data_IF_793465108048
#
_entry.id   IF_793465108048
#
_cell.length_a   1.000
_cell.length_b   1.000
_cell.length_c   1.000
_cell.angle_alpha   90.00
_cell.angle_beta   90.00
_cell.angle_gamma   90.00
#
_symmetry.space_group_name_H-M   'P 1'
#
loop_
_entity.id
_entity.type
_entity.pdbx_description
1 polymer ?
#
# COMPACT_ATOMS: atom_id res chain seq x y z
N UNK A 1 24.33 -17.62 10.77
CA UNK A 1 22.61 -16.87 11.55
C UNK A 1 22.17 -18.21 11.28
N UNK A 2 21.19 -19.28 12.49
CA UNK A 2 20.35 -20.20 11.85
C UNK A 2 19.19 -19.32 11.18
N UNK A 3 17.96 -19.77 10.96
CA UNK A 3 16.22 -19.16 10.59
C UNK A 3 16.01 -18.90 11.65
N UNK A 4 16.33 -19.39 12.98
CA UNK A 4 15.26 -18.95 13.96
C UNK A 4 15.35 -17.77 14.64
N UNK A 5 16.81 -16.93 14.22
CA UNK A 5 16.79 -15.66 14.44
C UNK A 5 16.09 -14.72 13.67
N UNK A 6 16.05 -14.79 12.65
CA UNK A 6 15.25 -14.50 11.87
C UNK A 6 13.86 -13.92 12.42
N UNK A 7 13.07 -15.24 12.50
CA UNK A 7 11.64 -15.47 12.83
C UNK A 7 11.60 -14.36 13.74
N UNK A 8 12.03 -14.32 15.49
CA UNK A 8 12.32 -13.39 15.82
C UNK A 8 12.72 -11.77 15.68
N UNK A 9 13.24 -11.32 15.30
CA UNK A 9 13.15 -10.04 14.29
C UNK A 9 12.11 -9.59 14.29
N UNK A 10 11.89 -10.50 12.83
CA UNK A 10 10.24 -10.25 12.43
C UNK A 10 8.78 -9.68 13.18
N UNK A 11 8.68 -10.89 14.11
CA UNK A 11 7.77 -10.79 14.83
C UNK A 11 8.04 -9.49 16.20
N UNK A 12 8.92 -9.22 16.41
CA UNK A 12 9.58 -7.77 16.79
C UNK A 12 9.03 -6.83 15.95
N UNK A 13 9.30 -7.14 15.03
CA UNK A 13 9.40 -5.46 14.32
C UNK A 13 7.92 -5.46 13.38
N UNK A 14 6.81 -6.19 13.50
CA UNK A 14 5.59 -6.14 13.31
C UNK A 14 4.79 -5.85 14.94
N UNK A 15 5.00 -6.53 15.71
CA UNK A 15 4.67 -5.91 17.09
C UNK A 15 4.81 -4.48 17.36
N UNK A 16 5.99 -3.95 17.50
CA UNK A 16 6.43 -3.12 17.31
C UNK A 16 5.69 -1.48 16.29
N UNK A 17 5.62 -2.00 14.83
CA UNK A 17 4.97 -1.26 14.30
C UNK A 17 3.55 -1.36 14.15
N UNK A 18 2.67 -2.11 14.42
CA UNK A 18 1.65 -2.55 14.98
C UNK A 18 1.21 -1.38 16.12
N UNK A 19 1.77 -1.54 17.24
CA UNK A 19 1.97 -0.49 18.24
C UNK A 19 1.75 0.95 17.99
N UNK A 20 3.19 1.14 16.97
CA UNK A 20 3.16 2.93 16.63
C UNK A 20 1.88 2.88 15.76
N UNK A 21 1.18 2.28 14.85
CA UNK A 21 -0.10 1.83 14.46
C UNK A 21 -1.26 2.40 15.42
N UNK A 22 -1.23 1.55 16.45
CA UNK A 22 -2.39 1.96 17.72
C UNK A 22 -2.04 3.33 18.29
N UNK A 23 -0.76 3.75 18.64
CA UNK A 23 -1.20 5.00 18.81
C UNK A 23 -1.08 6.28 18.31
N UNK A 24 -0.99 6.13 16.62
CA UNK A 24 -1.38 7.11 15.89
C UNK A 24 -2.84 7.29 15.87
N UNK A 25 -3.71 5.84 15.87
CA UNK A 25 -5.08 6.07 15.75
C UNK A 25 -5.84 6.86 17.20
N UNK A 26 -4.99 6.68 18.49
CA UNK A 26 -5.53 7.09 19.19
C UNK A 26 -4.89 8.69 19.31
N UNK A 27 -3.98 8.92 18.56
CA UNK A 27 -3.31 10.93 18.27
C UNK A 27 -4.72 10.90 17.29
N UNK A 28 -5.43 10.73 16.69
CA UNK A 28 -5.75 11.04 15.54
C UNK A 28 -7.30 11.04 15.74
N UNK A 29 -7.82 9.94 16.30
CA UNK A 29 -9.27 10.23 17.14
C UNK A 29 -9.34 11.03 18.46
N UNK A 30 -8.32 11.31 18.73
CA UNK A 30 -8.35 12.45 19.92
C UNK A 30 -8.56 13.90 18.97
N UNK A 31 -7.31 13.93 18.08
CA UNK A 31 -7.38 15.36 17.27
C UNK A 31 -7.97 15.69 16.05
N UNK A 32 -8.51 14.78 15.11
CA UNK A 32 -9.47 14.91 14.41
C UNK A 32 -10.85 15.29 14.32
N UNK A 33 -11.17 15.77 13.56
CA UNK A 33 -12.90 15.64 13.67
C UNK A 33 -13.65 14.73 13.22
N UNK A 34 -14.19 13.95 14.07
CA UNK A 34 -14.82 12.94 14.17
C UNK A 34 -16.23 12.85 13.28
N UNK A 35 -16.53 11.97 12.29
CA UNK A 35 -17.05 12.00 11.36
C UNK A 35 -18.86 11.25 12.19
N UNK A 36 -19.78 11.88 12.37
CA UNK A 36 -20.60 11.37 12.17
C UNK A 36 -21.45 10.33 10.79
N UNK A 37 -22.30 9.62 11.73
CA UNK A 37 -22.93 8.28 11.00
C UNK A 37 -23.79 8.36 9.61
N UNK A 38 -23.07 9.67 9.07
CA UNK A 38 -23.52 9.73 7.39
C UNK A 38 -22.96 8.52 5.90
N UNK A 39 -23.71 8.84 5.04
CA UNK A 39 -23.60 8.22 3.90
C UNK A 39 -23.57 6.91 4.08
N UNK A 40 -22.43 5.81 3.75
CA UNK A 40 -22.63 4.56 3.84
C UNK A 40 -22.32 3.95 4.89
N UNK A 41 -21.91 4.67 6.71
CA UNK A 41 -21.97 4.27 7.64
C UNK A 41 -23.15 3.95 7.70
N UNK A 42 -24.85 4.28 7.28
CA UNK A 42 -26.02 3.87 7.79
C UNK A 42 -26.10 2.19 7.15
N UNK A 43 -25.53 2.23 6.05
CA UNK A 43 -25.96 0.45 5.33
C UNK A 43 -25.26 -0.19 6.31
N UNK A 44 -23.64 -0.14 6.71
CA UNK A 44 -23.17 -1.32 7.74
C UNK A 44 -23.64 -1.00 9.09
N UNK A 45 -24.34 0.06 9.63
CA UNK A 45 -25.52 0.10 10.48
C UNK A 45 -26.51 -0.89 10.43
N UNK A 46 -26.85 -1.07 9.20
CA UNK A 46 -28.41 -1.62 9.19
C UNK A 46 -28.17 -3.18 9.11
N UNK A 47 -26.78 -3.77 8.10
CA UNK A 47 -26.47 -4.57 8.31
C UNK A 47 -25.82 -5.27 9.53
N UNK A 48 -25.68 -4.25 10.58
CA UNK A 48 -24.65 -4.97 12.39
C UNK A 48 -26.36 -4.99 12.83
N UNK A 49 -27.70 -5.03 12.21
CA UNK A 49 -28.79 -4.64 13.10
C UNK A 49 -29.73 -6.02 12.35
N UNK A 50 -29.02 -6.61 11.14
CA UNK A 50 -29.61 -7.65 10.68
C UNK A 50 -30.56 -7.13 9.47
N UNK A 51 -30.50 -6.22 9.04
CA UNK A 51 -30.98 -5.63 8.10
C UNK A 51 -30.95 -5.56 6.65
N UNK A 52 -31.48 -5.81 5.61
CA UNK A 52 -31.09 -5.92 4.74
C UNK A 52 -30.55 -4.53 4.17
N UNK A 53 -29.75 -4.52 2.89
CA UNK A 53 -29.34 -3.06 2.76
C UNK A 53 -29.25 -3.47 1.11
N UNK A 54 -28.90 -1.95 0.29
CA UNK A 54 -28.75 -1.74 -0.90
C UNK A 54 -27.26 -2.57 -1.75
N UNK A 55 -27.12 -2.50 -2.51
CA UNK A 55 -25.90 -2.54 -3.61
C UNK A 55 -25.42 -1.60 -3.75
N UNK A 56 -24.06 -1.46 -3.44
CA UNK A 56 -22.80 -2.54 -3.34
C UNK A 56 -22.94 -3.04 -1.90
N UNK A 57 -23.37 -2.29 -0.92
CA UNK A 57 -23.22 -2.13 0.24
C UNK A 57 -23.53 -3.20 1.36
N UNK A 58 -24.56 -4.18 1.03
CA UNK A 58 -24.98 -5.08 1.47
C UNK A 58 -23.66 -6.42 1.61
N UNK A 59 -22.65 -6.78 -0.32
CA UNK A 59 -21.90 -7.47 -0.17
C UNK A 59 -20.35 -7.28 0.56
N UNK A 60 -20.54 -6.06 1.84
CA UNK A 60 -19.39 -5.83 2.16
C UNK A 60 -19.41 -6.57 3.60
N UNK A 61 -19.96 -7.34 3.91
CA UNK A 61 -20.19 -8.46 5.05
C UNK A 61 -19.10 -8.42 6.14
N UNK A 62 -17.96 -8.31 6.19
CA UNK A 62 -16.77 -8.77 7.01
C UNK A 62 -17.14 -7.87 8.24
N UNK A 63 -16.87 -6.77 8.09
CA UNK A 63 -16.69 -5.73 8.99
C UNK A 63 -18.26 -5.56 9.75
N UNK A 64 -19.07 -5.92 9.26
CA UNK A 64 -20.36 -5.60 10.11
C UNK A 64 -19.98 -7.36 10.85
N UNK A 65 -19.47 -7.94 10.27
CA UNK A 65 -19.85 -9.30 10.59
C UNK A 65 -18.65 -9.40 12.64
N UNK A 66 -17.46 -9.05 12.23
CA UNK A 66 -16.70 -8.56 13.11
C UNK A 66 -16.75 -7.89 14.50
N UNK A 67 -17.30 -6.59 13.98
CA UNK A 67 -18.12 -5.71 14.80
C UNK A 67 -19.24 -6.48 15.46
N UNK A 68 -19.97 -7.07 15.05
CA UNK A 68 -21.08 -8.25 15.86
C UNK A 68 -20.72 -9.22 16.56
N UNK A 69 -19.52 -9.65 16.51
CA UNK A 69 -18.54 -10.61 17.40
C UNK A 69 -18.51 -9.74 18.88
N UNK A 70 -18.51 -8.14 19.06
CA UNK A 70 -17.69 -7.67 20.13
C UNK A 70 -18.84 -7.35 21.26
N UNK A 71 -19.15 -7.16 22.74
CA UNK A 71 -20.39 -6.78 23.31
C UNK A 71 -20.66 -5.51 23.44
N UNK A 72 -20.09 -4.49 22.89
CA UNK A 72 -20.51 -3.37 23.28
C UNK A 72 -20.97 -3.07 22.14
N UNK A 73 -21.41 -0.94 22.21
CA UNK A 73 -21.86 -0.74 21.22
C UNK A 73 -21.86 -0.99 19.77
N UNK A 74 -22.28 -0.50 18.70
CA UNK A 74 -22.45 -0.78 17.73
C UNK A 74 -21.46 0.33 17.14
N UNK A 75 -21.33 1.53 17.50
CA UNK A 75 -20.11 2.32 16.96
C UNK A 75 -19.03 2.01 17.75
N UNK A 76 -18.77 1.56 19.02
CA UNK A 76 -17.61 1.39 19.64
C UNK A 76 -16.91 0.40 18.99
N UNK A 77 -18.06 -0.83 18.83
CA UNK A 77 -17.46 -2.38 18.28
C UNK A 77 -16.83 -1.97 16.62
N UNK A 78 -17.49 -1.26 15.96
CA UNK A 78 -16.48 -0.47 14.37
C UNK A 78 -15.41 -0.29 15.04
N UNK A 79 -15.40 0.70 15.11
CA UNK A 79 -14.52 1.15 15.97
C UNK A 79 -13.14 0.58 16.24
N UNK A 80 -13.79 -0.13 17.33
CA UNK A 80 -12.41 -1.32 17.55
C UNK A 80 -11.82 -1.96 16.53
N UNK A 81 -12.81 -2.57 15.65
CA UNK A 81 -12.64 -3.27 14.04
C UNK A 81 -11.37 -2.32 13.19
N UNK A 82 -11.84 -1.32 13.50
CA UNK A 82 -11.05 0.02 12.85
C UNK A 82 -9.95 -0.09 13.00
N UNK A 83 -9.30 0.46 14.04
CA UNK A 83 -8.54 0.55 14.85
C UNK A 83 -7.64 -0.58 15.11
N UNK A 84 -7.88 -2.06 15.71
CA UNK A 84 -7.07 -2.96 15.09
C UNK A 84 -6.84 -3.38 13.68
N UNK A 85 -7.56 -3.18 12.63
CA UNK A 85 -7.06 -3.35 11.48
C UNK A 85 -5.97 -2.30 10.49
N UNK A 86 -5.88 -1.18 11.27
CA UNK A 86 -5.06 -0.37 10.72
C UNK A 86 -4.14 -0.12 11.76
N UNK A 87 -3.76 -0.57 13.03
CA UNK A 87 -2.76 -0.82 13.30
C UNK A 87 -1.91 -1.72 13.11
N UNK A 88 -2.75 -3.47 12.75
CA UNK A 88 -2.39 -4.58 12.07
C UNK A 88 -2.02 -4.34 10.90
N UNK A 89 -2.15 -3.22 9.93
CA UNK A 89 -1.82 -2.81 8.96
C UNK A 89 -0.53 -2.55 8.85
N UNK A 90 0.07 -1.65 9.12
CA UNK A 90 0.59 -0.94 10.21
C UNK A 90 2.13 -1.77 10.24
N UNK A 91 1.85 -3.14 10.95
CA UNK A 91 2.75 -3.83 10.97
C UNK A 91 2.95 -4.77 9.40
N UNK A 92 2.04 -5.05 9.09
CA UNK A 92 2.29 -5.58 7.69
C UNK A 92 2.86 -4.91 7.03
N UNK A 93 2.84 -3.51 7.03
CA UNK A 93 3.20 -2.51 6.04
C UNK A 93 4.84 -2.52 6.29
N UNK A 94 5.25 -2.68 7.66
CA UNK A 94 6.30 -2.34 8.24
C UNK A 94 7.49 -4.15 7.42
N UNK A 95 7.11 -4.90 7.73
CA UNK A 95 7.06 -6.41 7.32
C UNK A 95 7.79 -6.48 5.82
N UNK A 96 6.80 -5.90 5.36
CA UNK A 96 6.46 -6.19 3.67
C UNK A 96 7.96 -4.60 3.12
N UNK A 97 7.88 -3.42 4.07
CA UNK A 97 9.02 -2.54 3.62
C UNK A 97 10.22 -3.52 3.89
N UNK A 98 10.86 -3.51 5.39
CA UNK A 98 12.10 -4.64 5.85
C UNK A 98 12.31 -5.82 4.67
N UNK A 99 11.58 -6.54 3.93
CA UNK A 99 11.39 -7.34 3.01
C UNK A 99 11.83 -7.11 1.54
N UNK A 100 11.30 -6.30 1.45
CA UNK A 100 11.81 -5.28 0.10
C UNK A 100 12.88 -4.35 0.45
N UNK A 101 14.01 -4.50 1.06
CA UNK A 101 14.86 -4.29 1.70
C UNK A 101 15.43 -2.69 2.12
N UNK A 102 14.28 -2.23 2.61
CA UNK A 102 14.52 -1.18 3.53
C UNK A 102 14.75 -1.10 4.35
N UNK A 103 16.16 0.20 5.17
CA UNK A 103 17.00 -0.09 6.14
C UNK A 103 15.63 0.12 7.37
N UNK A 104 15.74 0.00 8.38
CA UNK A 104 15.03 0.34 9.74
C UNK A 104 14.23 1.68 9.65
N UNK A 105 15.41 2.79 9.56
CA UNK A 105 15.09 4.12 9.45
C UNK A 105 13.97 4.62 7.84
N UNK A 106 14.34 3.67 6.61
CA UNK A 106 13.08 3.74 5.39
C UNK A 106 11.91 3.04 6.02
N UNK A 107 12.05 1.98 6.94
CA UNK A 107 10.67 1.47 6.99
C UNK A 107 10.13 2.45 8.23
N UNK A 108 10.75 2.85 9.08
CA UNK A 108 10.06 4.02 10.38
C UNK A 108 9.36 4.96 9.07
N UNK A 109 10.06 5.52 8.52
CA UNK A 109 9.30 6.82 7.38
C UNK A 109 8.48 6.25 6.45
N UNK A 110 8.47 5.02 6.04
CA UNK A 110 7.13 4.47 4.99
C UNK A 110 5.90 4.08 5.86
N UNK A 111 6.26 3.56 7.43
CA UNK A 111 5.27 3.18 8.15
C UNK A 111 4.69 5.01 8.34
N UNK A 112 5.62 6.24 9.18
CA UNK A 112 4.89 7.36 8.99
C UNK A 112 4.21 8.04 8.04
N UNK A 113 4.67 7.78 6.57
CA UNK A 113 3.66 8.15 5.82
C UNK A 113 2.29 7.56 5.42
N UNK A 114 2.32 5.97 5.84
CA UNK A 114 1.20 5.44 6.31
C UNK A 114 0.13 5.84 6.80
N UNK A 115 0.82 6.33 8.59
CA UNK A 115 -0.26 6.81 9.23
C UNK A 115 -0.78 8.27 9.53
N UNK A 116 0.23 8.97 8.25
CA UNK A 116 -0.34 10.13 8.12
C UNK A 116 -0.80 10.28 6.56
N UNK A 117 -1.27 9.46 6.03
CA UNK A 117 -2.09 9.45 4.65
C UNK A 117 -3.32 9.00 4.91
N UNK A 118 -3.87 9.85 3.92
CA UNK A 118 -5.80 10.01 3.60
C UNK A 118 -6.53 8.58 4.42
N UNK A 119 -5.81 7.37 3.87
CA UNK A 119 -6.74 6.64 4.38
C UNK A 119 -6.73 5.58 5.67
N UNK A 120 -5.15 6.04 6.39
CA UNK A 120 -5.09 5.71 7.84
C UNK A 120 -6.21 7.27 8.48
N UNK A 121 -6.18 8.04 8.84
CA UNK A 121 -6.27 9.46 9.16
C UNK A 121 -7.86 9.09 8.73
N UNK A 122 -8.00 9.11 7.59
CA UNK A 122 -9.32 9.29 7.27
C UNK A 122 -10.58 8.07 7.73
N UNK A 123 -10.15 7.14 7.69
CA UNK A 123 -11.00 5.55 7.94
C UNK A 123 -11.01 5.36 9.50
N UNK A 124 -10.00 6.07 10.09
CA UNK A 124 -9.88 6.08 11.90
C UNK A 124 -10.76 7.25 12.35
N UNK A 125 -11.05 8.20 11.54
CA UNK A 125 -11.46 9.34 12.44
C UNK A 125 -13.11 8.93 11.54
N UNK A 126 -13.18 8.00 10.95
CA UNK A 126 -14.84 7.56 10.45
C UNK A 126 -15.18 6.66 11.45
N UNK A 127 -15.79 6.36 12.76
CA UNK A 127 -16.27 5.19 13.41
C UNK A 127 -16.50 4.25 12.68
N UNK A 128 -18.25 4.22 11.67
CA UNK A 128 -18.76 3.05 10.73
C UNK A 128 -18.65 3.30 9.14
N UNK A 129 -17.62 2.11 9.17
CA UNK A 129 -17.21 2.12 7.92
C UNK A 129 -16.63 0.91 7.65
N UNK A 130 -16.55 0.17 6.42
CA UNK A 130 -16.14 -1.30 6.13
C UNK A 130 -14.45 -1.38 5.34
N UNK A 131 -13.79 -0.56 5.04
CA UNK A 131 -12.86 -0.12 4.21
C UNK A 131 -11.50 -0.88 5.31
N UNK A 132 -11.36 -0.37 6.70
CA UNK A 132 -10.34 -0.61 7.23
C UNK A 132 -9.54 -2.38 7.02
N UNK A 133 -10.33 -3.10 7.40
CA UNK A 133 -10.14 -4.92 6.73
C UNK A 133 -9.82 -4.65 5.66
N UNK A 134 -10.13 -3.81 4.45
CA UNK A 134 -9.31 -4.07 3.14
C UNK A 134 -7.99 -3.70 3.27
N UNK A 135 -7.66 -2.72 4.06
CA UNK A 135 -6.12 -2.10 4.11
C UNK A 135 -5.56 -2.85 4.63
N UNK A 136 -6.11 -3.97 5.96
CA UNK A 136 -5.26 -5.22 6.49
C UNK A 136 -4.68 -6.02 5.20
N UNK A 137 -6.20 -6.07 4.82
CA UNK A 137 -6.13 -7.73 3.88
C UNK A 137 -5.08 -7.16 2.81
N UNK A 138 -5.09 -6.27 2.08
CA UNK A 138 -4.21 -5.40 1.28
C UNK A 138 -2.51 -5.48 2.13
N UNK A 139 -2.35 -5.13 3.08
CA UNK A 139 -1.20 -5.04 3.85
C UNK A 139 -0.58 -6.61 3.70
N UNK A 140 -1.52 -7.65 4.40
CA UNK A 140 -1.22 -8.78 4.23
C UNK A 140 -0.60 -9.45 3.04
N UNK A 141 -1.82 -9.19 1.63
CA UNK A 141 -1.41 -9.95 0.75
C UNK A 141 -0.17 -9.80 0.10
N UNK A 142 0.15 -8.04 0.29
CA UNK A 142 1.58 -8.14 -0.34
C UNK A 142 3.03 -8.28 0.63
N UNK A 143 2.34 -8.38 1.85
CA UNK A 143 3.50 -8.64 2.84
C UNK A 143 3.58 -10.35 2.60
N UNK A 144 3.16 -10.79 2.47
CA UNK A 144 2.70 -12.99 2.22
C UNK A 144 3.41 -12.81 0.91
N UNK A 145 2.94 -12.23 -0.05
CA UNK A 145 3.44 -12.17 -1.34
C UNK A 145 5.12 -12.04 -1.71
N UNK A 146 5.52 -11.23 -1.01
CA UNK A 146 7.20 -10.98 -0.89
C UNK A 146 7.66 -12.13 -0.41
N UNK A 147 7.03 -12.51 1.04
CA UNK A 147 7.53 -14.09 1.70
C UNK A 147 7.42 -15.06 0.93
N UNK A 148 6.63 -14.82 -0.41
CA UNK A 148 7.42 -16.17 -1.48
C UNK A 148 5.30 -17.03 -1.36
N UNK A 149 4.60 -16.45 0.03
CA UNK A 149 3.77 -17.57 -0.05
C UNK A 149 2.91 -17.90 -0.93
N UNK A 150 2.24 -19.36 -0.98
CA UNK A 150 1.99 -20.08 -2.34
C UNK A 150 0.73 -18.48 -2.84
N UNK A 151 0.32 -19.49 -3.88
CA UNK A 151 -0.70 -19.05 -4.87
C UNK A 151 -1.90 -19.02 -3.70
N UNK A 152 -2.82 -20.19 -3.21
CA UNK A 152 -3.16 -20.64 -2.64
C UNK A 152 -3.93 -19.79 -1.59
N UNK A 153 -2.90 -19.60 -0.62
CA UNK A 153 -2.86 -18.53 0.41
C UNK A 153 -3.32 -17.24 -0.17
N UNK A 154 -2.51 -16.94 -1.26
CA UNK A 154 -3.01 -15.50 -1.71
C UNK A 154 -4.58 -15.65 -2.33
N UNK A 155 -4.88 -16.78 -2.69
CA UNK A 155 -6.45 -16.60 -3.20
C UNK A 155 -7.15 -16.65 -1.52
N UNK A 156 -7.01 -16.94 -1.01
CA UNK A 156 -7.48 -16.97 0.55
C UNK A 156 -7.59 -15.35 0.92
N UNK A 157 -6.46 -14.92 1.11
CA UNK A 157 -6.53 -12.82 1.56
C UNK A 157 -6.92 -12.69 0.83
N UNK A 158 -7.07 -12.77 -0.43
CA UNK A 158 -7.91 -11.82 -1.65
C UNK A 158 -9.19 -12.04 -1.41
N UNK A 159 -9.71 -13.14 -1.17
CA UNK A 159 -11.35 -13.70 -1.32
C UNK A 159 -11.68 -13.05 0.09
N UNK A 160 -11.33 -13.47 1.39
CA UNK A 160 -11.42 -12.33 2.55
C UNK A 160 -11.84 -11.13 2.39
N UNK A 161 -10.63 -10.24 1.36
CA UNK A 161 -10.66 -8.64 1.66
C UNK A 161 -11.40 -8.46 0.80
N UNK A 162 -12.14 -9.28 -0.17
CA UNK A 162 -13.43 -9.05 -1.03
C UNK A 162 -14.57 -9.04 -0.15
N UNK A 163 -14.75 -9.82 0.24
CA UNK A 163 -16.06 -9.37 1.66
C UNK A 163 -15.94 -7.96 2.54
N UNK A 164 -14.81 -7.29 2.63
CA UNK A 164 -14.70 -6.21 2.65
C UNK A 164 -14.98 -4.92 1.65
N UNK A 165 -14.63 -5.17 0.82
CA UNK A 165 -14.73 -4.11 -0.42
C UNK A 165 -14.14 -5.12 -1.70
N UNK A 166 -14.78 -4.74 -2.44
CA UNK A 166 -14.12 -5.11 -3.76
C UNK A 166 -13.18 -4.66 -4.66
N UNK A 167 -12.92 -3.69 -4.24
CA UNK A 167 -12.05 -2.69 -4.53
C UNK A 167 -10.28 -3.89 -4.44
N UNK A 168 -10.46 -4.30 -3.22
CA UNK A 168 -9.43 -5.68 -3.21
C UNK A 168 -8.95 -6.33 -4.59
N UNK A 169 -9.76 -6.15 -5.12
CA UNK A 169 -9.32 -6.89 -6.45
C UNK A 169 -7.90 -5.71 -7.33
N UNK A 170 -8.35 -5.20 -7.14
CA UNK A 170 -6.80 -4.13 -7.31
C UNK A 170 -5.08 -4.52 -7.07
N UNK A 171 -5.20 -5.21 -5.92
CA UNK A 171 -4.31 -6.05 -5.18
C UNK A 171 -3.65 -7.26 -6.15
N UNK A 172 -4.91 -8.19 -7.56
CA UNK A 172 -5.00 -9.10 -8.27
C UNK A 172 -3.75 -8.49 -9.16
N UNK A 173 -4.56 -6.67 -10.04
CA UNK A 173 -3.88 -5.92 -10.80
C UNK A 173 -2.50 -5.57 -10.42
N UNK A 174 -1.99 -5.37 -9.78
CA UNK A 174 -1.00 -5.06 -9.20
C UNK A 174 0.16 -6.14 -9.20
N UNK A 175 -0.38 -7.39 -8.60
CA UNK A 175 0.48 -8.56 -8.93
C UNK A 175 0.47 -9.20 -10.54
N UNK A 176 -0.45 -8.77 -11.26
CA UNK A 176 -0.71 -8.86 -12.63
C UNK A 176 0.71 -8.23 -13.63
N UNK A 177 0.95 -7.13 -12.90
CA UNK A 177 1.56 -5.90 -13.37
C UNK A 177 2.79 -6.49 -12.49
N UNK A 178 3.06 -6.63 -12.22
CA UNK A 178 3.88 -7.19 -11.55
C UNK A 178 4.95 -8.31 -13.10
N UNK A 179 4.33 -9.11 -12.74
CA UNK A 179 4.17 -10.00 -13.92
C UNK A 179 5.04 -9.50 -15.22
N UNK A 180 4.14 -9.00 -15.73
CA UNK A 180 3.58 -8.47 -16.87
C UNK A 180 5.13 -7.55 -17.68
N UNK A 181 5.57 -6.90 -16.25
CA UNK A 181 6.76 -6.11 -16.69
C UNK A 181 7.91 -6.36 -16.46
N UNK A 182 8.15 -7.64 -15.31
CA UNK A 182 8.96 -8.61 -14.54
C UNK A 182 9.60 -7.47 -13.31
N UNK A 183 8.73 -7.14 -12.66
CA UNK A 183 9.21 -6.30 -11.53
C UNK A 183 8.87 -6.78 -10.34
N UNK A 184 9.94 -6.81 -9.14
CA UNK A 184 9.58 -7.30 -7.90
C UNK A 184 9.33 -6.37 -6.88
N UNK A 185 8.31 -5.47 -7.58
CA UNK A 185 7.24 -4.67 -6.50
C UNK A 185 6.68 -5.15 -5.58
N UNK A 186 5.90 -5.75 -6.21
CA UNK A 186 4.92 -6.58 -5.45
C UNK A 186 4.83 -8.24 -4.96
N UNK A 187 6.01 -8.92 -5.81
CA UNK A 187 6.49 -10.11 -5.81
C UNK A 187 5.84 -11.02 -6.50
N UNK A 188 5.07 -10.23 -7.92
CA UNK A 188 4.22 -10.55 -9.01
C UNK A 188 5.12 -11.39 -9.83
N UNK A 189 6.06 -11.15 -10.14
CA UNK A 189 6.50 -11.44 -11.37
C UNK A 189 7.45 -13.17 -10.97
N UNK A 190 7.57 -13.97 -9.46
CA UNK A 190 7.81 -14.70 -9.50
C UNK A 190 6.72 -15.97 -9.54
N UNK A 191 5.31 -15.35 -10.10
CA UNK A 191 4.10 -16.48 -9.96
C UNK A 191 4.22 -17.22 -11.08
N UNK A 192 3.37 -17.76 -11.61
CA UNK A 192 2.78 -18.08 -12.49
C UNK A 192 1.20 -17.59 -12.79
N UNK A 193 1.18 -17.26 -14.31
CA UNK A 193 0.03 -16.21 -14.78
C UNK A 193 -0.66 -17.55 -14.75
N UNK A 194 -0.93 -18.75 -14.74
CA UNK A 194 -2.50 -20.27 -14.19
C UNK A 194 -2.35 -19.33 -12.81
N UNK A 195 -1.68 -19.29 -12.09
CA UNK A 195 -2.07 -19.17 -10.77
C UNK A 195 -2.64 -17.31 -10.45
N UNK A 196 -1.83 -16.56 -10.91
CA UNK A 196 -2.78 -15.27 -10.88
C UNK A 196 -4.46 -15.30 -11.32
N UNK A 197 -4.50 -16.06 -12.76
CA UNK A 197 -6.08 -16.41 -13.34
C UNK A 197 -6.97 -17.02 -11.98
N UNK A 198 -6.10 -18.01 -11.93
CA UNK A 198 -6.84 -19.06 -10.60
C UNK A 198 -7.02 -18.04 -9.44
N UNK A 199 -6.64 -17.12 -9.34
CA UNK A 199 -7.09 -16.08 -7.91
C UNK A 199 -8.00 -15.20 -8.97
N UNK A 200 -8.01 -14.65 -9.42
CA UNK A 200 -9.01 -13.68 -9.77
C UNK A 200 -10.26 -14.72 -10.01
N UNK A 201 -10.28 -15.77 -10.49
CA UNK A 201 -11.11 -16.73 -10.82
C UNK A 201 -12.12 -16.94 -9.39
N UNK A 202 -11.17 -17.56 -8.35
CA UNK A 202 -11.93 -17.81 -6.81
C UNK A 202 -11.99 -16.75 -6.59
N UNK A 203 -11.36 -15.24 -5.92
CA UNK A 203 -12.00 -14.44 -5.81
C UNK A 203 -13.66 -13.50 -6.46
N UNK A 204 -14.02 -14.02 -7.98
CA UNK A 204 -14.79 -13.54 -8.49
C UNK A 204 -15.76 -14.40 -8.06
N UNK A 205 -15.52 -15.78 -8.28
CA UNK A 205 -16.66 -16.90 -7.85
C UNK A 205 -16.96 -16.82 -6.37
N UNK A 206 -16.39 -16.34 -4.99
CA UNK A 206 -16.59 -16.17 -3.35
C UNK A 206 -17.60 -14.76 -4.09
N UNK A 207 -17.38 -13.53 -4.91
CA UNK A 207 -17.72 -12.52 -4.74
C UNK A 207 -19.84 -13.02 -5.46
N UNK A 208 -19.71 -13.85 -6.53
CA UNK A 208 -20.46 -14.19 -7.28
C UNK A 208 -21.61 -15.17 -6.17
N UNK A 209 -21.80 -16.09 -5.40
CA UNK A 209 -21.80 -16.85 -4.12
C UNK A 209 -22.14 -15.61 -2.88
N UNK A 210 -21.59 -14.93 -2.76
CA UNK A 210 -21.62 -13.90 -1.81
C UNK A 210 -23.08 -13.01 -2.24
N UNK A 211 -23.37 -12.43 -3.59
CA UNK A 211 -24.55 -12.08 -4.32
C UNK A 211 -25.26 -12.48 -4.38
N UNK A 212 -25.44 -14.37 -4.52
CA UNK A 212 -26.66 -14.97 -4.78
C UNK A 212 -26.85 -15.28 -3.47
N UNK A 213 -26.71 -15.41 -2.21
CA UNK A 213 -26.30 -15.91 -1.12
C UNK A 213 -27.15 -14.44 -0.56
N UNK A 214 -26.51 -13.16 0.32
CA UNK A 214 -26.81 -12.28 0.87
C UNK A 214 -27.86 -11.88 0.16
N UNK A 215 -29.77 -11.78 0.78
CA UNK A 215 -30.35 -10.89 0.39
C UNK A 215 -30.24 -9.47 0.30
N UNK A 216 -31.26 -8.74 -0.30
CA UNK A 216 -30.48 -7.08 -0.44
C UNK A 216 -31.78 -6.52 -0.91
N UNK A 217 -32.07 -5.38 -0.16
CA UNK A 217 -33.23 -4.22 -0.73
C UNK A 217 -32.78 -3.92 -2.38
N UNK A 218 -34.03 -3.91 -2.81
CA UNK A 218 -33.46 -3.16 -4.76
C UNK A 218 -32.46 -2.17 -4.67
N UNK A 219 -31.85 -2.05 -5.48
CA UNK A 219 -30.91 -0.91 -5.53
C UNK A 219 -32.04 0.30 -6.27
N UNK A 220 -31.85 1.49 -5.19
CA UNK A 220 -33.22 2.31 -5.60
C UNK A 220 -32.72 3.44 -7.14
N UNK A 221 -31.81 3.30 -7.77
CA UNK A 221 -31.30 3.57 -8.75
C UNK A 221 -30.35 2.80 -9.63
N UNK A 222 -30.75 2.28 -10.54
CA UNK A 222 -29.40 1.86 -11.40
C UNK A 222 -29.14 2.73 -12.17
N UNK A 223 -28.25 4.05 -11.66
CA UNK A 223 -27.27 4.45 -12.15
C UNK A 223 -26.22 3.68 -12.48
N UNK A 224 -26.11 3.20 -13.20
CA UNK A 224 -25.83 2.29 -14.54
C UNK A 224 -25.70 2.91 -15.68
N UNK A 225 -24.97 4.13 -15.75
CA UNK A 225 -24.77 5.13 -16.59
C UNK A 225 -24.41 4.26 -17.49
N UNK A 226 -24.98 4.60 -19.06
CA UNK A 226 -24.97 3.52 -20.33
C UNK A 226 -23.78 3.21 -20.89
N UNK A 227 -22.67 3.27 -20.06
CA UNK A 227 -21.38 3.21 -20.75
C UNK A 227 -19.98 3.69 -19.66
N UNK A 228 -19.14 2.96 -20.15
CA UNK A 228 -17.82 3.00 -19.62
C UNK A 228 -17.76 5.67 -19.11
N UNK A 229 -17.89 5.58 -20.82
CA UNK A 229 -17.81 7.27 -20.86
C UNK A 229 -18.78 8.02 -20.03
N UNK A 230 -19.89 7.90 -19.76
CA UNK A 230 -21.04 8.39 -19.36
C UNK A 230 -20.94 8.40 -17.46
N UNK A 231 -20.11 7.08 -17.20
CA UNK A 231 -19.59 6.78 -15.66
C UNK A 231 -18.58 8.10 -15.60
N UNK A 232 -17.62 7.89 -16.55
CA UNK A 232 -16.47 9.03 -16.31
C UNK A 232 -16.89 10.73 -16.23
N UNK A 233 -17.60 10.90 -17.21
CA UNK A 233 -18.44 12.23 -16.91
C UNK A 233 -19.20 12.91 -15.65
N UNK A 234 -19.99 11.18 -14.98
CA UNK A 234 -20.85 11.22 -13.85
C UNK A 234 -19.79 11.69 -12.89
N UNK A 235 -18.83 10.98 -12.79
CA UNK A 235 -17.43 10.96 -11.90
C UNK A 235 -16.98 12.09 -11.72
N UNK A 236 -16.77 12.95 -12.82
CA UNK A 236 -16.30 14.19 -12.97
C UNK A 236 -17.15 15.35 -12.25
N UNK A 237 -18.04 15.44 -12.91
CA UNK A 237 -19.38 16.16 -12.58
C UNK A 237 -19.80 15.91 -10.93
N UNK A 238 -19.56 14.64 -10.55
CA UNK A 238 -19.55 14.56 -9.03
C UNK A 238 -18.72 15.11 -7.83
N UNK A 239 -17.22 14.74 -8.52
CA UNK A 239 -15.88 15.52 -8.20
C UNK A 239 -16.02 16.67 -8.29
N UNK A 240 -17.02 17.41 -9.10
CA UNK A 240 -16.90 19.01 -9.37
C UNK A 240 -15.99 19.31 -10.57
N UNK A 241 -15.19 18.40 -11.35
CA UNK A 241 -14.66 18.88 -12.87
C UNK A 241 -13.53 17.77 -12.77
N UNK A 242 -12.36 18.56 -13.66
CA UNK A 242 -10.86 17.33 -14.05
C UNK A 242 -10.36 18.34 -12.74
N UNK A 243 -10.42 19.59 -12.39
CA UNK A 243 -9.33 20.10 -11.75
C UNK A 243 -9.15 19.38 -10.52
N UNK A 244 -10.53 19.36 -10.17
CA UNK A 244 -10.80 19.09 -8.36
C UNK A 244 -10.89 17.06 -8.55
N UNK A 245 -10.88 16.54 -9.61
CA UNK A 245 -10.51 15.51 -9.67
C UNK A 245 -9.32 15.17 -9.68
N UNK A 246 -8.55 15.68 -10.23
CA UNK A 246 -6.71 15.53 -9.97
C UNK A 246 -6.54 15.95 -8.76
N UNK A 247 -6.77 16.96 -8.17
CA UNK A 247 -6.49 17.20 -6.49
C UNK A 247 -6.97 16.47 -5.61
N UNK A 248 -7.95 15.13 -5.63
CA UNK A 248 -8.38 14.21 -5.35
C UNK A 248 -7.36 13.12 -5.02
N UNK A 249 -7.18 13.04 -6.31
CA UNK A 249 -5.85 11.70 -6.50
C UNK A 249 -5.19 12.33 -5.61
N UNK A 250 -4.37 13.74 -5.87
CA UNK A 250 -3.15 13.98 -5.40
C UNK A 250 -3.71 14.06 -3.58
N UNK A 251 -4.66 14.13 -3.16
CA UNK A 251 -4.74 14.56 -1.66
C UNK A 251 -5.18 13.07 -1.45
N UNK A 252 -5.12 12.16 -1.86
CA UNK A 252 -5.35 10.54 -1.10
C UNK A 252 -3.59 10.53 -0.55
N UNK A 253 -2.60 10.70 -1.08
CA UNK A 253 -1.22 10.89 -0.35
C UNK A 253 -0.49 12.08 -0.02
N UNK A 254 -1.10 13.43 -0.43
CA UNK A 254 -0.16 14.64 -0.47
C UNK A 254 1.16 14.57 -1.45
N UNK A 255 1.76 15.15 -0.09
CA UNK A 255 3.30 15.38 -0.45
C UNK A 255 4.35 13.74 -0.98
N UNK A 256 3.74 12.78 -0.22
CA UNK A 256 4.30 11.45 -0.53
C UNK A 256 4.20 11.19 -2.05
N UNK A 257 2.88 11.59 -2.63
CA UNK A 257 3.13 10.82 -4.27
C UNK A 257 4.20 11.88 -4.89
N UNK A 258 4.32 13.29 -4.43
CA UNK A 258 5.52 14.04 -4.89
C UNK A 258 6.81 13.11 -5.23
N UNK A 259 7.06 12.92 -3.79
CA UNK A 259 8.32 11.89 -3.28
C UNK A 259 8.80 10.90 -4.41
N UNK A 260 7.91 9.64 -4.29
CA UNK A 260 7.29 8.90 -5.27
C UNK A 260 7.70 9.50 -6.03
N UNK A 261 7.02 10.13 -7.32
CA UNK A 261 7.28 10.39 -8.67
C UNK A 261 8.63 10.97 -8.84
N UNK A 262 9.15 11.62 -7.79
CA UNK A 262 10.66 12.51 -8.03
C UNK A 262 11.82 11.25 -7.52
N UNK A 263 11.34 10.14 -7.09
CA UNK A 263 12.32 9.20 -6.45
C UNK A 263 12.45 8.37 -7.96
N UNK A 264 11.46 8.04 -8.58
CA UNK A 264 11.55 7.42 -9.84
C UNK A 264 11.62 8.14 -11.05
N UNK A 265 11.61 9.59 -11.10
CA UNK A 265 12.09 10.38 -12.12
C UNK A 265 14.00 10.87 -12.04
N UNK A 266 14.47 10.14 -10.76
CA UNK A 266 15.53 10.48 -10.31
C UNK A 266 16.65 9.48 -10.31
N UNK A 267 15.96 8.24 -10.64
CA UNK A 267 16.16 7.01 -10.35
C UNK A 267 16.92 6.53 -12.10
N UNK A 268 17.75 5.53 -12.29
CA UNK A 268 18.17 4.94 -13.68
C UNK A 268 16.68 4.50 -14.01
N UNK A 269 16.29 4.26 -15.70
CA UNK A 269 14.94 3.86 -15.72
C UNK A 269 14.70 2.02 -15.74
N UNK A 270 14.32 1.76 -14.89
CA UNK A 270 14.48 0.30 -14.29
C UNK A 270 13.05 -0.32 -14.49
N UNK A 271 12.57 -1.83 -14.61
CA UNK A 271 11.44 -2.44 -14.66
C UNK A 271 10.21 -1.86 -13.41
N UNK A 272 11.51 -1.54 -12.04
CA UNK A 272 10.09 -0.75 -10.95
C UNK A 272 9.85 0.22 -11.51
N UNK A 273 10.43 0.98 -12.48
CA UNK A 273 9.55 2.50 -12.54
C UNK A 273 8.45 2.23 -13.64
N UNK A 274 8.44 1.11 -14.50
CA UNK A 274 7.58 1.17 -15.38
C UNK A 274 6.71 0.20 -14.46
N UNK A 275 6.73 -0.83 -13.71
CA UNK A 275 5.29 -1.67 -13.00
C UNK A 275 4.79 -0.91 -12.12
N UNK A 276 5.59 0.62 -11.21
CA UNK A 276 4.74 1.59 -10.75
C UNK A 276 4.14 2.15 -11.64
N UNK A 277 4.40 2.67 -13.00
CA UNK A 277 3.60 3.58 -13.28
C UNK A 277 2.46 3.08 -14.13
N UNK A 278 2.64 1.59 -14.38
CA UNK A 278 1.52 1.22 -15.15
C UNK A 278 0.05 0.86 -13.93
N UNK A 279 0.95 0.65 -12.90
CA UNK A 279 -0.72 0.27 -12.03
C UNK A 279 -0.97 1.60 -11.63
N UNK A 280 0.02 2.80 -11.09
CA UNK A 280 -0.33 3.86 -11.18
C UNK A 280 -1.43 4.18 -11.99
N UNK A 281 -1.22 4.51 -13.12
CA UNK A 281 -2.10 4.97 -14.27
C UNK A 281 -3.26 4.04 -14.33
N UNK A 282 -3.51 2.72 -13.97
CA UNK A 282 -4.67 1.62 -13.92
C UNK A 282 -5.15 2.10 -12.51
N UNK A 283 -4.87 2.35 -11.39
CA UNK A 283 -5.28 3.00 -10.51
C UNK A 283 -6.37 4.43 -10.75
N UNK A 284 -5.20 5.74 -11.46
CA UNK A 284 -5.72 6.69 -11.90
C UNK A 284 -6.91 6.17 -12.78
N UNK A 285 -6.95 5.44 -13.65
CA UNK A 285 -8.08 4.96 -14.85
C UNK A 285 -9.55 4.43 -14.13
N UNK A 286 -9.06 3.85 -13.17
CA UNK A 286 -10.18 3.20 -12.15
C UNK A 286 -10.71 4.35 -11.09
N UNK A 287 -10.71 5.27 -11.23
CA UNK A 287 -11.14 6.58 -10.74
C UNK A 287 -11.96 7.08 -11.22
N UNK A 288 -12.02 7.11 -12.54
CA UNK A 288 -13.30 7.50 -13.32
C UNK A 288 -14.37 6.71 -13.50
N UNK A 289 -13.81 5.22 -12.60
CA UNK A 289 -15.33 4.42 -12.87
C UNK A 289 -16.14 4.47 -11.45
N UNK A 290 -15.66 5.48 -10.68
CA UNK A 290 -15.32 5.31 -9.43
C UNK A 290 -16.56 6.62 -8.80
N UNK A 291 -17.35 7.03 -8.07
CA UNK A 291 -17.28 7.92 -7.19
C UNK A 291 -17.03 8.50 -6.29
N UNK A 292 -16.10 7.68 -5.83
CA UNK A 292 -14.87 7.93 -4.76
C UNK A 292 -13.81 7.66 -5.16
N UNK A 293 -13.03 8.68 -5.44
CA UNK A 293 -11.61 8.87 -5.96
C UNK A 293 -10.81 8.95 -4.86
N UNK A 294 -10.87 9.36 -3.63
CA UNK A 294 -9.55 8.59 -2.59
C UNK A 294 -9.34 7.42 -2.30
N UNK A 295 -10.98 6.74 -2.22
CA UNK A 295 -10.65 5.54 -1.88
C UNK A 295 -10.08 4.24 -2.82
N UNK A 296 -10.26 4.72 -4.05
CA UNK A 296 -9.63 3.66 -5.34
C UNK A 296 -8.13 3.86 -5.20
N UNK A 297 -7.86 5.32 -5.27
CA UNK A 297 -6.37 5.88 -4.99
C UNK A 297 -5.40 4.60 -3.98
N UNK A 298 -6.44 5.21 -2.38
CA UNK A 298 -6.08 4.36 -1.57
C UNK A 298 -5.32 3.20 -1.53
N UNK A 299 -5.75 2.43 -2.48
CA UNK A 299 -5.20 1.26 -2.96
C UNK A 299 -3.77 1.28 -2.99
N UNK A 300 -3.41 2.11 -3.89
CA UNK A 300 -1.94 2.15 -4.29
C UNK A 300 -0.97 2.95 -2.99
N UNK A 301 -1.47 3.08 -2.11
CA UNK A 301 -0.94 3.31 -1.00
C UNK A 301 0.78 2.82 -0.39
N UNK A 302 0.60 1.61 -0.58
CA UNK A 302 1.81 0.98 0.10
C UNK A 302 3.30 1.06 -1.17
N UNK A 303 2.76 0.91 -2.46
CA UNK A 303 3.93 0.98 -3.53
C UNK A 303 4.56 2.83 -3.44
N UNK A 304 3.35 3.44 -2.99
CA UNK A 304 3.88 5.35 -2.97
C UNK A 304 4.35 5.23 -2.08
N UNK A 305 4.13 5.00 -1.15
CA UNK A 305 4.81 5.23 0.25
C UNK A 305 6.46 4.51 0.53
N UNK A 306 6.27 2.93 -0.45
CA UNK A 306 7.59 2.55 -0.73
C UNK A 306 8.60 3.27 -1.74
N UNK A 307 8.25 4.01 -2.72
CA UNK A 307 8.70 4.83 -2.85
C UNK A 307 9.14 6.29 -2.88
N UNK A 308 8.56 6.95 -1.96
CA UNK A 308 8.35 7.74 -0.81
C UNK A 308 9.78 7.80 -0.08
N UNK A 309 9.63 7.14 0.64
CA UNK A 309 10.76 6.17 1.69
C UNK A 309 11.75 6.21 0.77
N UNK A 310 12.43 5.40 0.37
CA UNK A 310 13.38 5.33 -0.82
C UNK A 310 13.43 6.94 -0.99
N UNK A 311 12.74 7.99 -1.54
CA UNK A 311 13.33 9.20 -1.71
C UNK A 311 13.63 9.76 -0.39
N UNK A 312 13.00 10.02 0.59
CA UNK A 312 13.31 10.87 1.99
C UNK A 312 14.71 10.00 2.86
N UNK A 313 15.05 8.14 2.34
CA UNK A 313 16.41 7.94 2.73
C UNK A 313 17.15 8.03 2.13
N UNK A 314 17.14 7.81 0.64
CA UNK A 314 18.57 8.80 -0.34
C UNK A 314 18.71 10.12 0.01
N UNK A 315 17.63 11.26 0.06
CA UNK A 315 18.00 12.44 0.73
C UNK A 315 18.77 12.67 1.76
N UNK A 316 18.41 11.57 2.96
CA UNK A 316 18.90 11.24 4.48
C UNK A 316 20.18 10.91 4.15
N UNK A 317 20.63 10.40 3.18
CA UNK A 317 21.99 9.61 2.92
C UNK A 317 23.11 10.90 2.39
N UNK A 318 22.66 11.51 1.25
CA UNK A 318 23.58 12.18 0.84
C UNK A 318 23.40 13.54 1.41
N UNK A 319 22.34 13.77 1.83
CA UNK A 319 22.16 15.26 2.64
C UNK A 319 22.40 15.51 4.19
N UNK A 320 22.27 14.38 4.64
CA UNK A 320 21.70 14.58 6.20
C UNK A 320 20.25 14.64 6.74
N UNK A 321 20.64 14.51 7.91
CA UNK A 321 18.96 13.88 8.37
C UNK A 321 18.08 15.52 8.48
N UNK A 322 18.44 16.99 8.61
CA UNK A 322 17.93 17.98 8.34
C UNK A 322 16.95 18.08 7.42
N UNK A 323 17.60 17.72 6.02
CA UNK A 323 16.46 17.66 4.88
C UNK A 323 15.10 16.75 4.47
N UNK A 324 15.61 15.43 5.51
CA UNK A 324 14.91 14.83 5.26
C UNK A 324 13.59 14.21 6.47
N UNK A 325 14.33 14.92 7.29
CA UNK A 325 13.24 15.56 8.65
C UNK A 325 12.05 16.57 8.17
N UNK A 326 12.66 17.71 7.37
CA UNK A 326 11.68 18.29 7.04
C UNK A 326 10.92 17.98 5.49
N UNK A 327 11.19 16.91 5.23
CA UNK A 327 10.05 16.34 3.91
C UNK A 327 9.19 15.84 5.02
N UNK A 328 9.34 14.74 6.11
CA UNK A 328 8.22 14.03 6.30
C UNK A 328 7.49 15.00 7.73
N UNK A 329 8.31 16.50 8.20
CA UNK A 329 7.56 17.47 8.29
C UNK A 329 6.39 17.90 7.52
N UNK A 330 6.84 17.91 5.91
CA UNK A 330 5.84 18.75 5.26
C UNK A 330 4.70 17.35 5.32
N UNK A 331 5.27 15.87 5.24
CA UNK A 331 3.76 15.54 4.62
C UNK A 331 3.03 15.32 6.50
N UNK A 332 3.47 15.43 7.78
CA UNK A 332 2.95 16.05 8.93
C UNK A 332 2.01 17.04 8.76
N UNK A 333 2.36 17.74 8.44
CA UNK A 333 1.92 19.70 8.65
C UNK A 333 0.57 19.16 7.18
N UNK A 334 0.49 18.27 6.10
CA UNK A 334 -0.37 18.04 5.86
C UNK A 334 -1.05 17.49 6.25
N UNK A 335 -0.73 16.36 6.01
CA UNK A 335 -1.85 15.54 6.87
C UNK A 335 -2.98 15.97 7.99
N UNK A 336 -2.19 17.02 9.08
CA UNK A 336 -2.80 17.21 9.94
C UNK A 336 -4.17 18.69 9.33
N UNK A 337 -3.47 19.52 8.27
CA UNK A 337 -4.33 20.53 7.70
C UNK A 337 -5.52 20.04 7.14
N UNK A 338 -5.33 18.86 6.15
CA UNK A 338 -5.99 18.56 5.07
C UNK A 338 -6.95 17.37 5.78
N UNK A 339 -6.22 16.19 6.16
CA UNK A 339 -7.00 15.21 6.99
C UNK A 339 -7.48 14.92 8.27
N UNK A 340 -6.81 16.01 9.51
CA UNK A 340 -7.49 16.75 10.65
C UNK A 340 -8.44 17.67 10.43
N UNK A 341 -8.88 18.44 9.51
CA UNK A 341 -9.44 18.93 9.20
C UNK A 341 -10.58 18.47 8.23
N UNK A 342 -10.80 17.47 7.67
CA UNK A 342 -11.49 17.36 6.41
C UNK A 342 -12.92 17.38 6.19
N UNK A 343 -13.28 17.95 7.16
CA UNK A 343 -15.19 18.48 7.29
C UNK A 343 -14.76 19.96 6.68
N UNK A 344 -13.87 21.21 7.32
CA UNK A 344 -13.66 22.43 7.54
C UNK A 344 -12.81 22.52 6.27
N UNK A 345 -11.45 21.81 5.79
CA UNK A 345 -11.13 21.65 4.65
C UNK A 345 -12.27 21.76 2.98
N UNK A 346 -13.16 20.77 3.10
CA UNK A 346 -14.24 20.56 1.75
C UNK A 346 -14.50 22.23 1.83
N UNK A 347 -15.02 22.71 3.11
CA UNK A 347 -15.88 23.99 2.84
C UNK A 347 -14.86 25.34 2.77
N UNK A 348 -13.86 25.19 3.11
CA UNK A 348 -12.70 26.21 3.60
C UNK A 348 -11.95 26.54 2.47
N UNK A 349 -11.93 27.62 1.66
CA UNK A 349 -11.28 28.18 0.24
C UNK A 349 -9.17 28.46 1.11
N UNK A 350 -9.49 28.88 2.36
CA UNK A 350 -8.45 29.40 2.90
C UNK A 350 -7.49 28.27 3.34
N UNK A 351 -8.46 27.12 3.96
CA UNK A 351 -7.16 26.15 4.18
C UNK A 351 -6.74 24.86 2.60
N UNK A 352 -8.15 25.00 1.50
CA UNK A 352 -7.08 24.66 0.10
C UNK A 352 -6.07 25.51 0.06
N UNK A 353 -5.79 27.15 -0.15
CA UNK A 353 -4.86 27.60 -0.14
C UNK A 353 -3.63 27.15 0.37
N UNK A 354 -3.81 27.07 1.66
CA UNK A 354 -2.93 26.71 3.04
C UNK A 354 -1.97 25.24 2.42
N UNK A 355 -2.95 24.34 1.94
CA UNK A 355 -2.47 23.14 1.84
C UNK A 355 -1.50 23.04 0.32
N UNK A 356 -2.47 23.91 -0.72
CA UNK A 356 -1.63 24.24 -1.78
C UNK A 356 0.05 24.89 -1.57
N UNK A 357 -0.36 25.85 -0.75
CA UNK A 357 1.40 26.19 -0.56
C UNK A 357 1.82 25.35 0.27
N UNK A 358 1.64 24.77 1.64
CA UNK A 358 2.52 23.46 1.84
C UNK A 358 3.00 22.76 0.76
N UNK A 359 2.29 22.23 -0.04
CA UNK A 359 2.50 21.19 -1.59
C UNK A 359 3.30 21.69 -1.72
N UNK A 360 3.61 23.41 -2.67
CA UNK A 360 4.16 24.09 -3.24
C UNK A 360 6.08 24.18 -2.54
N UNK A 361 5.70 24.22 -1.37
CA UNK A 361 6.96 24.35 -0.31
C UNK A 361 7.74 23.23 -0.45
N UNK A 362 6.89 22.11 0.10
CA UNK A 362 7.77 20.56 -0.34
C UNK A 362 8.15 20.36 -1.64
N UNK A 363 7.52 20.91 -2.62
CA UNK A 363 8.04 20.38 -4.11
C UNK A 363 9.32 20.71 -4.27
N UNK A 364 9.20 22.31 -3.74
CA UNK A 364 10.19 23.56 -3.97
C UNK A 364 11.80 22.71 -2.75
N UNK A 365 11.08 21.98 -1.84
CA UNK A 365 12.10 21.60 -1.07
C UNK A 365 12.99 20.51 -1.11
N UNK A 366 11.90 19.39 -2.04
CA UNK A 366 12.46 18.09 -2.53
C UNK A 366 13.18 18.20 -3.65
N UNK A 367 12.91 19.65 -4.53
CA UNK A 367 13.54 19.65 -5.67
C UNK A 367 15.32 20.54 -5.70
N UNK A 368 15.29 21.43 -4.49
CA UNK A 368 16.44 21.67 -4.08
C UNK A 368 17.60 20.25 -3.55
N UNK A 369 16.44 19.84 -2.61
CA UNK A 369 17.37 18.44 -2.40
C UNK A 369 18.27 18.07 -3.58
N UNK A 370 17.47 17.46 -3.90
CA UNK A 370 17.58 16.92 -5.19
C UNK A 370 18.66 17.73 -5.97
N UNK A 371 18.30 18.68 -6.65
CA UNK A 371 19.52 19.43 -7.33
C UNK A 371 21.13 19.32 -6.59
N UNK A 372 20.67 19.99 -5.20
CA UNK A 372 22.56 19.87 -4.69
C UNK A 372 23.02 19.13 -4.50
N UNK A 373 22.14 17.71 -4.65
CA UNK A 373 22.81 15.95 -4.26
C UNK A 373 23.65 15.90 -5.25
N UNK A 374 22.88 16.24 -6.75
CA UNK A 374 23.87 15.91 -8.04
C UNK A 374 25.30 17.06 -8.08
N UNK A 375 25.25 18.20 -7.79
CA UNK A 375 26.18 18.81 -7.68
C UNK A 375 27.35 18.33 -7.02
N UNK A 376 27.31 17.63 -5.69
CA UNK A 376 28.25 17.54 -4.77
C UNK A 376 28.78 15.81 -5.70
N UNK A 377 28.35 15.59 -6.41
CA UNK A 377 28.38 14.03 -6.93
C UNK A 377 29.56 14.01 -8.17
N UNK A 378 29.57 15.66 -8.71
CA UNK A 378 30.44 15.96 -9.84
C UNK A 378 31.16 16.90 -9.59
N UNK A 379 31.48 17.22 -8.16
CA UNK A 379 32.94 18.04 -8.08
C UNK A 379 34.09 16.82 -6.95
N UNK A 380 33.46 15.39 -6.95
CA UNK A 380 34.13 14.45 -6.56
C UNK A 380 35.32 13.50 -7.71
N UNK A 381 34.45 13.76 -8.71
CA UNK A 381 34.90 12.92 -9.71
C UNK A 381 36.33 13.98 -10.43
N UNK A 382 36.21 15.36 -10.35
CA UNK A 382 36.90 16.15 -11.08
C UNK A 382 38.23 16.30 -10.44
N UNK A 383 38.52 16.01 -9.56
CA UNK A 383 39.97 15.29 -8.61
C UNK A 383 40.45 14.04 -9.33
N UNK A 384 41.30 14.36 -10.90
CA UNK A 384 42.27 12.72 -10.91
C UNK A 384 43.43 12.69 -10.20
N UNK A 385 42.73 11.83 -9.17
CA UNK A 385 43.92 11.10 -8.95
C UNK A 385 44.46 10.12 -9.78
N UNK A 386 45.38 10.68 -10.09
CA UNK A 386 46.81 10.79 -10.30
C UNK A 386 47.39 9.81 -9.15
N UNK A 387 47.23 8.19 -9.21
CA UNK A 387 47.64 8.11 -7.84
C UNK A 387 47.70 6.52 -7.99
N UNK A 388 48.52 5.73 -8.77
CA UNK A 388 48.96 4.25 -9.17
C UNK A 388 48.08 3.74 -9.27
N UNK A 389 48.05 2.99 -10.36
CA UNK A 389 48.30 1.58 -10.93
C UNK A 389 48.74 0.88 -10.17
N UNK A 390 47.65 0.44 -9.14
CA UNK A 390 48.31 -1.31 -8.43
C UNK A 390 47.19 -2.11 -8.79
N UNK A 391 47.58 -3.24 -10.21
CA UNK A 391 46.76 -4.21 -10.25
C UNK A 391 46.92 -5.23 -9.29
N UNK A 392 45.39 -4.90 -8.36
CA UNK A 392 44.91 -6.47 -7.75
C UNK A 392 43.79 -7.02 -9.03
N UNK A 393 44.52 -8.22 -9.63
CA UNK A 393 43.34 -9.13 -10.05
C UNK A 393 42.49 -9.62 -9.05
N UNK A 394 41.21 -9.54 -8.49
CA UNK A 394 40.68 -10.24 -7.84
C UNK A 394 39.54 -10.97 -9.18
N UNK A 395 40.08 -12.03 -9.78
CA UNK A 395 39.36 -12.52 -11.05
C UNK A 395 39.33 -14.11 -9.94
N UNK A 396 37.96 -14.06 -8.95
CA UNK A 396 37.51 -15.21 -8.34
C UNK A 396 36.09 -15.08 -9.17
N UNK A 397 35.84 -16.40 -10.08
CA UNK A 397 35.23 -17.17 -10.36
C UNK A 397 34.12 -17.65 -9.43
N UNK A 398 33.25 -17.49 -8.52
CA UNK A 398 33.13 -18.53 -8.14
C UNK A 398 31.89 -19.87 -9.19
N UNK A 399 32.76 -20.68 -9.50
CA UNK A 399 32.20 -21.58 -9.74
C UNK A 399 31.62 -22.66 -9.20
N UNK A 400 30.41 -22.53 -9.31
CA UNK A 400 29.51 -23.60 -9.23
C UNK A 400 29.75 -24.89 -9.64
N UNK A 401 29.75 -25.55 -8.63
CA UNK A 401 30.05 -27.35 -8.59
C UNK A 401 28.68 -28.03 -8.92
N UNK A 402 28.87 -28.54 -10.06
CA UNK A 402 28.12 -29.43 -10.48
C UNK A 402 28.23 -30.25 -9.70
N UNK A 403 27.51 -30.92 -8.68
CA UNK A 403 27.39 -32.38 -8.68
C UNK A 403 27.50 -33.41 -9.59
N UNK A 404 29.25 -34.20 -9.67
CA UNK A 404 29.27 -35.72 -10.44
C UNK A 404 28.55 -36.58 -10.16
N UNK A 405 27.59 -37.04 -10.91
CA UNK A 405 27.17 -38.49 -10.95
C UNK A 405 27.67 -39.28 -10.82
N UNK A 406 28.10 -39.41 -9.99
CA UNK A 406 29.24 -41.50 -9.58
C UNK A 406 28.22 -42.17 -9.70
N UNK A 407 28.61 -42.87 -10.56
CA UNK A 407 28.25 -44.50 -10.52
C UNK A 407 29.00 -44.99 -10.58
N UNK A 408 29.31 -45.30 -9.40
CA UNK A 408 30.61 -46.66 -9.08
C UNK A 408 30.12 -48.10 -8.68
N UNK A 409 29.85 -48.80 -9.63
CA UNK A 409 30.02 -50.19 -9.50
C UNK A 409 31.56 -50.43 -9.63
N UNK A 410 31.43 -51.30 -8.67
CA UNK A 410 32.72 -52.10 -8.49
C UNK A 410 32.48 -53.77 -7.42
N UNK A 411 32.41 -54.52 -8.13
CA UNK A 411 32.75 -56.18 -7.48
C UNK A 411 33.77 -56.19 -6.94
N UNK A 412 33.73 -57.44 -5.61
CA UNK A 412 34.78 -57.55 -5.37
C UNK A 412 34.26 -59.29 -4.92
N UNK A 413 35.20 -60.31 -5.85
CA UNK A 413 34.70 -61.78 -5.51
C UNK A 413 36.09 -62.07 -4.86
N UNK A 414 35.77 -63.80 -4.24
CA UNK A 414 36.61 -64.25 -3.50
C UNK A 414 37.78 -64.12 -2.08
N UNK A 415 37.22 -65.25 -1.54
CA UNK A 415 38.62 -65.30 -0.72
C UNK A 415 37.10 -65.97 0.69
N UNK A 416 37.03 -67.17 1.31
CA UNK A 416 37.98 -68.43 0.83
C UNK A 416 38.31 -69.02 2.50
N UNK A 417 38.00 -70.02 2.76
CA UNK A 417 38.23 -71.01 3.94
C UNK A 417 37.41 -70.28 5.12
N UNK A 418 36.85 -70.96 6.52
CA UNK A 418 36.41 -71.86 7.21
C UNK A 418 34.93 -72.08 7.62
#
# INVERSE_FOLDING_TARGET
MTTKHKGAAAWQLFIAFSFIGLLAAACWIWAGEPWEVLADGKHYMAMYMGQPTAPPFAYRVLTPWLAHLLPWSPEFNFGVVTVACLSLATGFIALFAHQSGLPTRGVAVMCLLWVTSFAFVYYDTTRIRADAPMFLMMAVLFCVAKYGVSTLWLGIVLSIGCLSHETMLVGLAALCVDKLFSTNLMAGAKRHLVGLVALGATALALLFVVRHVVATVPAVDPSYIDGPRAMAQFTLNYSGGGVKHVLRIYAAFGPALVYALLFLASSTPSRERWGFGALFTLAVSATFLATDTLRVMAIVIVPVSFHAARFVERIWDQRGAPWAVALVAFQLAYAWLVYGHLRTFKGSHAMNVQAAALSGLSVAVALWALWRARSRTQGTLTRPHAQSVNRLRFGDRIRLVRPSSGTDTRKAAHGGLS
#
